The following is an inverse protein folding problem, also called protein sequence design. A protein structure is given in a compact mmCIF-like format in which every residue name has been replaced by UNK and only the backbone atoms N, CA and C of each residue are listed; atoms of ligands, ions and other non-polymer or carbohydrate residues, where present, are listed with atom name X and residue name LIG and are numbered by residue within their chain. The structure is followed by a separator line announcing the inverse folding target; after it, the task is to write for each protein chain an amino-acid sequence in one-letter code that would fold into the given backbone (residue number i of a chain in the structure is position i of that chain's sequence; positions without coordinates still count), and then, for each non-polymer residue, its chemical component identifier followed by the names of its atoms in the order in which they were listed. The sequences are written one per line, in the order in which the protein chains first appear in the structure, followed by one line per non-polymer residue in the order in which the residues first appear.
data_IF_230557733646
#
_entry.id   IF_230557733646
#
_cell.length_a   1.000
_cell.length_b   1.000
_cell.length_c   1.000
_cell.angle_alpha   90.00
_cell.angle_beta   90.00
_cell.angle_gamma   90.00
#
_symmetry.space_group_name_H-M   'P 1'
#
loop_
_entity.id
_entity.type
_entity.pdbx_description
1 polymer ?
#
# COMPACT_ATOMS: atom_id res chain seq x y z
N UNK A 1 47.02 13.74 24.04
CA UNK A 1 45.71 12.93 24.09
C UNK A 1 45.01 12.73 22.70
N UNK A 2 45.49 11.52 22.44
CA UNK A 2 44.03 11.02 20.70
C UNK A 2 43.29 10.10 22.11
N UNK A 3 42.37 10.70 22.71
CA UNK A 3 41.00 9.49 22.48
C UNK A 3 40.55 8.90 21.10
N UNK A 4 40.65 7.52 21.54
CA UNK A 4 40.48 6.93 20.43
C UNK A 4 39.20 6.11 20.51
N UNK A 5 38.54 7.11 19.99
CA UNK A 5 36.84 6.53 19.86
C UNK A 5 37.07 5.19 19.50
N UNK A 6 36.92 4.40 20.70
CA UNK A 6 36.61 3.12 20.69
C UNK A 6 34.99 2.87 19.96
N UNK A 7 34.77 2.63 18.69
CA UNK A 7 33.26 2.18 18.06
C UNK A 7 32.66 1.39 19.75
N UNK A 8 31.68 1.58 19.69
CA UNK A 8 31.16 0.57 21.18
C UNK A 8 30.77 -0.83 20.22
N UNK A 9 31.23 -1.52 21.19
CA UNK A 9 31.42 -3.22 19.78
C UNK A 9 29.87 -3.70 19.97
N UNK A 10 29.54 -3.40 18.59
CA UNK A 10 28.19 -3.43 18.04
C UNK A 10 27.87 -4.75 18.16
N UNK A 11 26.91 -5.35 18.99
CA UNK A 11 27.12 -7.28 19.11
C UNK A 11 26.68 -7.41 17.54
N UNK A 12 27.70 -8.34 17.27
CA UNK A 12 27.48 -8.64 16.04
C UNK A 12 26.30 -9.64 15.83
N UNK A 13 25.64 -10.45 16.79
CA UNK A 13 24.29 -10.80 16.20
C UNK A 13 23.12 -10.07 16.26
N UNK A 14 23.35 -9.10 17.16
CA UNK A 14 22.17 -7.60 16.57
C UNK A 14 21.97 -7.13 15.51
N UNK A 15 23.38 -7.05 14.65
CA UNK A 15 23.39 -6.33 13.59
C UNK A 15 22.83 -7.35 12.57
N UNK A 16 22.95 -8.81 12.39
CA UNK A 16 22.20 -9.73 12.11
C UNK A 16 20.19 -9.63 12.12
N UNK A 17 20.00 -9.44 13.14
CA UNK A 17 18.37 -9.06 13.66
C UNK A 17 18.05 -8.04 12.81
N UNK A 18 18.91 -7.10 13.31
CA UNK A 18 18.98 -5.40 12.82
C UNK A 18 18.38 -5.24 11.43
N UNK A 19 19.35 -6.27 10.52
CA UNK A 19 19.16 -6.37 9.45
C UNK A 19 17.77 -7.49 8.48
N UNK A 20 17.74 -8.31 9.25
CA UNK A 20 16.29 -9.07 9.45
C UNK A 20 15.26 -7.91 9.84
N UNK A 21 15.16 -7.11 10.36
CA UNK A 21 14.63 -6.34 10.84
C UNK A 21 13.79 -5.35 9.81
N UNK A 22 14.81 -4.77 8.96
CA UNK A 22 14.75 -4.21 8.18
C UNK A 22 14.18 -4.53 6.62
N UNK A 23 14.64 -6.03 6.38
CA UNK A 23 14.17 -6.43 5.23
C UNK A 23 12.75 -6.72 5.81
N UNK A 24 12.06 -7.52 7.01
CA UNK A 24 10.52 -7.54 7.05
C UNK A 24 9.90 -6.14 7.08
N UNK A 25 10.51 -5.34 7.47
CA UNK A 25 9.74 -3.82 7.93
C UNK A 25 9.29 -3.92 6.34
N UNK A 26 10.67 -3.59 5.22
CA UNK A 26 10.38 -3.09 3.95
C UNK A 26 9.60 -3.76 2.94
N UNK A 27 9.60 -4.97 3.06
CA UNK A 27 8.47 -6.04 2.82
C UNK A 27 7.08 -5.54 3.12
N UNK A 28 6.34 -5.51 4.64
CA UNK A 28 5.54 -5.16 4.75
C UNK A 28 4.87 -3.91 4.84
N UNK A 29 6.00 -2.63 4.78
CA UNK A 29 5.54 -1.82 4.31
C UNK A 29 5.05 -1.42 3.00
N UNK A 30 6.21 -2.09 2.05
CA UNK A 30 5.65 -2.07 0.91
C UNK A 30 4.66 -2.27 0.23
N UNK A 31 4.32 -3.78 0.98
CA UNK A 31 3.14 -4.85 0.48
C UNK A 31 1.78 -3.75 0.64
N UNK A 32 2.11 -3.07 1.97
CA UNK A 32 0.60 -2.56 2.23
C UNK A 32 0.71 -1.01 1.61
N UNK A 33 1.77 -0.42 1.37
CA UNK A 33 1.77 0.62 0.25
C UNK A 33 1.15 0.52 -1.32
N UNK A 34 1.39 -0.68 -1.42
CA UNK A 34 0.67 -1.24 -2.87
C UNK A 34 -0.96 -1.23 -2.67
N UNK A 35 -1.00 -1.96 -1.80
CA UNK A 35 -2.29 -2.24 -1.65
C UNK A 35 -2.92 -1.12 -1.04
N UNK A 36 -2.57 -0.01 -0.71
CA UNK A 36 -3.28 1.40 -0.67
C UNK A 36 -3.47 2.26 -1.91
N UNK A 37 -2.32 1.98 -2.42
CA UNK A 37 -2.52 2.72 -3.99
C UNK A 37 -3.10 2.34 -4.92
N UNK A 38 -3.54 0.61 -5.04
CA UNK A 38 -4.59 -0.12 -5.48
C UNK A 38 -6.02 0.43 -5.26
N UNK A 39 -6.35 0.12 -3.60
CA UNK A 39 -7.21 0.18 -3.60
C UNK A 39 -7.93 1.94 -3.68
N UNK A 40 -7.16 3.05 -3.23
CA UNK A 40 -7.63 4.08 -3.77
C UNK A 40 -7.64 4.48 -5.51
N UNK A 41 -7.00 3.55 -6.46
CA UNK A 41 -6.89 3.20 -7.89
C UNK A 41 -8.30 2.60 -8.11
N UNK A 42 -8.98 1.64 -7.84
CA UNK A 42 -10.21 0.92 -7.49
C UNK A 42 -11.63 1.77 -7.41
N UNK A 43 -10.98 2.69 -6.09
CA UNK A 43 -12.10 3.60 -5.80
C UNK A 43 -12.13 4.54 -6.72
N UNK A 44 -11.44 5.16 -7.06
CA UNK A 44 -11.66 6.64 -8.17
C UNK A 44 -12.14 5.85 -9.58
N UNK A 45 -11.60 4.96 -10.16
CA UNK A 45 -12.08 4.05 -11.01
C UNK A 45 -13.75 3.78 -10.92
N UNK A 46 -14.16 3.22 -9.82
CA UNK A 46 -15.70 2.86 -9.17
C UNK A 46 -16.56 4.44 -9.60
N UNK A 47 -15.70 5.40 -8.66
CA UNK A 47 -16.41 7.14 -9.15
C UNK A 47 -16.47 7.06 -10.66
N UNK A 48 -15.22 7.03 -11.14
CA UNK A 48 -15.51 7.40 -13.12
C UNK A 48 -16.86 6.70 -13.27
N UNK A 49 -16.87 5.61 -12.59
CA UNK A 49 -18.33 4.56 -13.65
C UNK A 49 -19.27 5.04 -12.94
N UNK A 50 -19.28 5.34 -11.84
CA UNK A 50 -20.83 5.97 -11.17
C UNK A 50 -20.95 7.62 -11.79
N UNK A 51 -19.85 8.32 -11.87
CA UNK A 51 -20.40 9.31 -12.73
C UNK A 51 -20.78 9.36 -13.97
N UNK A 52 -20.69 8.48 -14.85
CA UNK A 52 -21.13 7.96 -16.45
C UNK A 52 -22.59 7.80 -16.26
N UNK A 53 -23.12 7.63 -14.87
CA UNK A 53 -24.21 7.06 -14.97
C UNK A 53 -25.05 8.13 -14.24
N UNK A 54 -24.82 8.75 -13.37
CA UNK A 54 -25.26 9.49 -12.29
C UNK A 54 -25.41 10.91 -12.30
N UNK A 55 -23.99 11.64 -13.49
CA UNK A 55 -23.92 12.95 -13.97
C UNK A 55 -24.03 14.12 -12.23
N UNK A 56 -22.50 13.53 -11.48
CA UNK A 56 -22.75 14.18 -9.94
C UNK A 56 -22.50 15.64 -10.06
N UNK A 57 -23.78 16.25 -9.40
CA UNK A 57 -23.52 17.64 -8.91
C UNK A 57 -21.86 17.77 -8.63
N UNK A 58 -21.44 19.12 -8.87
CA UNK A 58 -19.83 19.47 -8.74
C UNK A 58 -19.97 19.81 -7.35
N UNK A 59 -20.40 20.16 -6.56
CA UNK A 59 -20.25 19.96 -4.93
C UNK A 59 -20.10 18.82 -4.74
N UNK A 60 -20.94 17.93 -5.06
CA UNK A 60 -20.48 16.15 -4.24
C UNK A 60 -19.44 15.76 -4.85
N UNK A 61 -19.02 16.04 -6.34
CA UNK A 61 -17.37 15.69 -6.90
C UNK A 61 -16.48 16.27 -5.74
N UNK A 62 -16.60 17.55 -5.88
CA UNK A 62 -15.55 18.32 -4.88
C UNK A 62 -15.39 17.38 -3.65
N UNK A 63 -16.59 17.51 -2.93
CA UNK A 63 -16.17 16.73 -1.69
C UNK A 63 -15.93 15.63 -1.54
N UNK A 64 -16.35 14.43 -2.63
CA UNK A 64 -15.72 13.09 -2.74
C UNK A 64 -14.55 13.38 -3.03
N UNK A 65 -13.34 14.09 -4.09
CA UNK A 65 -12.49 14.02 -4.30
C UNK A 65 -11.69 14.90 -2.95
N UNK A 66 -12.14 15.46 -2.58
CA UNK A 66 -11.36 16.30 -1.05
C UNK A 66 -11.34 14.98 0.20
N UNK A 67 -12.18 14.34 0.29
CA UNK A 67 -12.73 13.05 0.99
C UNK A 67 -11.60 12.21 1.14
N UNK A 68 -11.61 11.24 -0.65
CA UNK A 68 -10.72 10.46 -1.33
C UNK A 68 -9.30 10.34 -0.67
N UNK A 69 -8.60 12.13 -1.64
CA UNK A 69 -7.57 12.79 -1.22
C UNK A 69 -7.19 12.62 -0.13
N UNK A 70 -8.08 13.14 1.14
CA UNK A 70 -7.76 12.93 2.46
C UNK A 70 -7.36 11.69 3.31
N UNK A 71 -8.25 10.61 2.71
CA UNK A 71 -7.97 9.30 3.28
C UNK A 71 -7.00 8.58 2.66
N UNK A 72 -6.41 9.16 1.63
CA UNK A 72 -5.32 8.95 0.84
C UNK A 72 -3.56 9.51 1.50
N UNK A 73 -3.87 10.50 2.40
CA UNK A 73 -2.82 10.97 2.99
C UNK A 73 -2.79 10.66 4.31
N UNK A 74 -3.83 10.57 4.78
CA UNK A 74 -3.64 10.05 5.90
C UNK A 74 -3.47 8.83 6.45
N UNK A 75 -3.67 7.64 5.36
CA UNK A 75 -3.06 6.27 5.03
C UNK A 75 -1.63 6.65 4.69
N UNK A 76 -1.27 7.39 4.18
CA UNK A 76 0.60 7.56 3.70
C UNK A 76 1.04 8.16 5.02
N UNK A 77 0.14 8.70 6.03
CA UNK A 77 1.36 9.30 7.12
C UNK A 77 1.17 8.50 7.50
N UNK A 78 -0.32 6.95 8.10
CA UNK A 78 -0.54 6.05 9.23
C UNK A 78 1.06 5.15 8.73
N UNK A 79 0.86 4.63 7.86
CA UNK A 79 1.90 4.09 7.38
C UNK A 79 3.89 4.81 7.68
N UNK A 80 3.58 5.97 7.53
CA UNK A 80 5.10 6.38 8.24
C UNK A 80 5.59 6.28 9.61
N UNK A 81 4.22 6.86 10.26
CA UNK A 81 4.64 6.52 11.95
C UNK A 81 4.37 4.98 11.91
N UNK A 82 4.00 4.15 11.17
CA UNK A 82 4.23 2.78 11.73
C UNK A 82 5.69 2.70 11.34
N UNK A 83 5.92 2.72 10.03
CA UNK A 83 7.30 2.57 9.84
C UNK A 83 7.66 3.03 10.86
N UNK A 84 8.48 4.45 11.76
CA UNK A 84 9.04 4.84 12.25
C UNK A 84 8.96 4.12 13.54
N UNK A 85 7.62 3.92 14.12
CA UNK A 85 7.33 3.03 15.76
C UNK A 85 8.48 1.90 15.73
N UNK A 86 8.20 0.95 13.76
CA UNK A 86 8.73 -0.59 14.26
C UNK A 86 10.00 -0.73 13.91
N UNK A 87 10.58 0.66 13.38
CA UNK A 87 12.30 0.70 13.64
C UNK A 87 13.00 1.10 15.04
N UNK A 88 11.94 1.89 15.74
CA UNK A 88 12.00 2.13 16.71
C UNK A 88 11.86 1.55 18.17
N UNK A 89 11.69 -0.88 17.83
CA UNK A 89 11.19 -0.84 18.68
C UNK A 89 9.91 -0.86 19.92
N UNK A 90 9.05 -0.09 19.05
CA UNK A 90 8.06 0.02 20.12
C UNK A 90 6.65 -0.60 19.56
N UNK A 91 7.14 -1.59 18.86
CA UNK A 91 5.71 -2.68 18.14
C UNK A 91 6.61 -3.74 18.79
N UNK A 92 5.86 -4.71 19.21
CA UNK A 92 5.81 -6.03 19.66
C UNK A 92 6.56 -6.69 18.57
N UNK A 93 6.03 -7.09 17.87
CA UNK A 93 6.42 -7.95 16.16
C UNK A 93 7.63 -7.40 15.80
N UNK A 94 8.21 -6.63 16.16
CA UNK A 94 10.01 -5.94 15.52
C UNK A 94 10.74 -6.20 16.61
N UNK A 95 10.08 -6.42 17.89
CA UNK A 95 11.61 -6.35 19.14
C UNK A 95 12.23 -7.35 18.79
N UNK A 96 13.79 -6.70 19.05
CA UNK A 96 14.99 -7.62 18.72
C UNK A 96 14.64 -9.09 19.03
N UNK A 97 14.50 -9.22 20.72
CA UNK A 97 13.92 -10.62 21.15
C UNK A 97 13.11 -11.67 20.71
N UNK A 98 11.79 -11.17 19.91
CA UNK A 98 11.07 -11.85 18.92
C UNK A 98 11.64 -12.12 17.43
N UNK A 99 12.75 -11.24 17.30
CA UNK A 99 12.88 -11.26 15.66
C UNK A 99 14.28 -12.55 15.79
N UNK A 100 14.63 -12.54 16.80
CA UNK A 100 15.58 -13.33 17.28
C UNK A 100 15.23 -14.58 17.50
N UNK A 101 13.97 -14.76 18.09
CA UNK A 101 13.28 -15.93 18.22
C UNK A 101 12.83 -17.00 16.78
N UNK A 102 12.34 -15.92 15.96
CA UNK A 102 11.73 -15.55 14.88
C UNK A 102 12.71 -16.79 13.79
N UNK A 103 13.78 -15.59 13.71
CA UNK A 103 15.05 -15.95 12.91
C UNK A 103 15.42 -17.66 13.43
N UNK A 104 15.63 -17.76 15.00
CA UNK A 104 16.52 -19.13 15.20
C UNK A 104 15.34 -20.24 15.00
N UNK A 105 13.95 -20.03 14.81
CA UNK A 105 13.57 -20.89 14.23
C UNK A 105 13.48 -21.10 13.06
N UNK A 106 13.38 -20.47 12.00
CA UNK A 106 13.65 -20.50 10.70
C UNK A 106 15.01 -20.92 10.47
N UNK A 107 16.59 -20.88 11.43
CA UNK A 107 17.92 -21.44 10.87
C UNK A 107 17.77 -22.78 11.54
N UNK A 108 17.24 -22.92 12.98
CA UNK A 108 17.73 -23.99 13.80
C UNK A 108 16.61 -24.65 13.80
N UNK A 109 15.81 -25.77 12.80
CA UNK A 109 14.99 -26.07 13.71
C UNK A 109 14.36 -26.66 14.30
N UNK A 110 15.12 -27.59 15.18
CA UNK A 110 15.00 -28.38 16.24
C UNK A 110 15.63 -27.24 17.44
N UNK A 111 16.08 -26.24 17.51
CA UNK A 111 16.47 -25.21 18.39
C UNK A 111 16.17 -23.78 18.30
N UNK A 112 14.97 -23.76 18.15
CA UNK A 112 14.21 -22.12 18.15
C UNK A 112 14.61 -20.78 18.92
N UNK A 113 15.73 -21.43 19.96
CA UNK A 113 15.85 -20.27 20.96
C UNK A 113 17.24 -20.03 20.37
N UNK A 114 18.07 -20.82 19.55
CA UNK A 114 19.62 -20.37 20.53
C UNK A 114 19.94 -19.01 19.56
N UNK A 115 19.22 -18.42 18.87
CA UNK A 115 19.88 -16.96 18.23
C UNK A 115 19.10 -16.07 19.42
N UNK A 116 18.31 -16.60 20.07
CA UNK A 116 18.02 -15.57 21.54
C UNK A 116 18.66 -15.54 22.28
N UNK A 117 19.09 -16.77 22.61
CA UNK A 117 19.92 -17.67 24.12
C UNK A 117 21.32 -16.79 23.44
N UNK A 118 21.77 -17.03 22.50
CA UNK A 118 22.97 -16.12 21.73
C UNK A 118 23.08 -14.78 21.80
N UNK A 119 21.68 -13.80 21.64
CA UNK A 119 21.92 -12.62 21.88
C UNK A 119 21.96 -11.84 23.54
N UNK A 120 21.21 -13.10 24.09
CA UNK A 120 20.91 -13.02 25.55
C UNK A 120 22.67 -13.16 26.15
N UNK A 121 23.18 -14.10 25.93
CA UNK A 121 24.84 -14.43 26.55
C UNK A 121 25.98 -13.12 25.87
N UNK A 122 25.79 -12.23 24.36
CA UNK A 122 26.41 -11.25 24.44
C UNK A 122 25.96 -10.04 25.31
N UNK A 123 24.84 -9.56 25.43
CA UNK A 123 24.44 -8.57 26.37
C UNK A 123 24.85 -8.85 27.63
N UNK A 124 24.85 -10.14 28.45
CA UNK A 124 25.20 -10.55 29.77
C UNK A 124 26.79 -10.84 30.00
N UNK A 125 27.49 -10.77 29.23
CA UNK A 125 28.76 -11.48 29.19
C UNK A 125 29.66 -10.54 29.97
N UNK A 126 29.44 -9.66 31.17
CA UNK A 126 30.08 -8.77 32.25
C UNK A 126 30.57 -9.71 33.24
N UNK A 127 31.41 -10.10 33.50
CA UNK A 127 32.14 -11.12 34.50
C UNK A 127 31.21 -12.33 34.76
N UNK A 128 33.26 -13.13 34.73
CA UNK A 128 33.43 -14.89 35.15
C UNK A 128 33.98 -15.28 34.29
N UNK A 129 34.20 -17.10 34.79
CA UNK A 129 34.68 -17.99 34.01
C UNK A 129 34.03 -18.69 32.65
N UNK A 130 32.55 -17.97 32.56
CA UNK A 130 31.51 -18.54 32.00
C UNK A 130 31.85 -17.68 30.63
N UNK A 131 33.24 -16.77 30.21
CA UNK A 131 32.89 -15.74 29.53
C UNK A 131 33.27 -16.29 27.83
N UNK A 132 34.55 -17.61 28.33
CA UNK A 132 35.10 -18.47 27.05
C UNK A 132 33.99 -19.36 26.52
N UNK A 133 33.18 -20.07 27.65
CA UNK A 133 31.78 -20.52 26.72
C UNK A 133 30.82 -19.68 26.51
N UNK A 134 30.30 -18.85 26.53
CA UNK A 134 29.44 -17.81 25.97
C UNK A 134 30.37 -17.09 24.34
N UNK A 135 31.03 -16.95 24.38
CA UNK A 135 31.70 -16.44 22.99
C UNK A 135 32.34 -17.93 22.33
N UNK A 136 32.10 -19.07 22.56
CA UNK A 136 32.33 -20.07 21.50
C UNK A 136 31.25 -20.34 21.37
N UNK A 137 29.85 -20.52 22.29
CA UNK A 137 28.50 -20.47 21.58
C UNK A 137 28.06 -19.40 20.61
N UNK A 138 28.55 -18.06 21.13
CA UNK A 138 28.11 -17.06 19.94
C UNK A 138 28.48 -17.04 18.84
N UNK A 139 29.77 -17.62 18.54
CA UNK A 139 30.77 -17.76 17.76
C UNK A 139 30.31 -19.02 16.76
N UNK A 140 29.72 -20.01 17.19
CA UNK A 140 29.39 -20.97 16.44
C UNK A 140 27.74 -20.50 15.79
N UNK A 141 27.17 -19.60 16.27
CA UNK A 141 26.03 -19.34 16.38
C UNK A 141 26.27 -18.32 14.95
N UNK A 142 27.09 -17.16 15.08
CA UNK A 142 27.50 -16.45 14.09
C UNK A 142 27.67 -17.14 12.86
N UNK A 143 29.12 -18.43 13.19
CA UNK A 143 29.10 -19.01 11.88
C UNK A 143 28.21 -19.74 11.21
N UNK A 144 26.96 -19.67 11.86
CA UNK A 144 26.30 -20.77 11.20
C UNK A 144 24.81 -19.60 10.67
N UNK A 145 24.71 -18.18 10.90
CA UNK A 145 24.41 -16.86 10.84
C UNK A 145 25.10 -16.60 9.26
N UNK A 146 26.28 -16.41 9.37
CA UNK A 146 27.10 -16.07 8.03
C UNK A 146 26.80 -17.10 7.28
N UNK A 147 26.77 -18.55 7.18
CA UNK A 147 26.53 -19.55 5.79
C UNK A 147 25.38 -19.46 5.16
N UNK A 148 24.70 -18.52 5.43
CA UNK A 148 22.93 -18.51 5.11
C UNK A 148 22.77 -17.29 3.98
N UNK A 149 22.93 -17.52 3.15
CA UNK A 149 22.66 -16.55 2.09
C UNK A 149 21.37 -15.89 2.62
N UNK A 150 20.91 -14.34 3.71
CA UNK A 150 20.09 -13.93 3.92
C UNK A 150 18.92 -13.64 2.29
N UNK A 151 19.65 -12.95 1.65
CA UNK A 151 18.83 -12.76 0.62
C UNK A 151 18.21 -13.41 -0.28
N UNK A 152 18.84 -14.92 -0.24
CA UNK A 152 17.83 -15.79 -0.42
C UNK A 152 16.52 -16.50 0.02
N UNK A 153 16.87 -16.41 1.30
CA UNK A 153 15.90 -16.63 2.52
C UNK A 153 14.70 -15.25 2.82
N UNK A 154 15.06 -14.16 2.24
CA UNK A 154 14.20 -12.82 2.01
C UNK A 154 13.44 -12.99 0.78
N UNK A 155 13.71 -13.95 -0.08
CA UNK A 155 12.94 -13.98 -1.28
C UNK A 155 12.14 -14.42 -1.20
N UNK A 156 12.51 -16.17 -0.67
CA UNK A 156 10.84 -16.79 -0.57
C UNK A 156 9.99 -16.13 0.96
N UNK A 157 10.35 -15.53 1.38
CA UNK A 157 9.44 -14.55 2.31
C UNK A 157 7.83 -13.77 1.67
N UNK A 158 8.51 -13.74 0.50
CA UNK A 158 7.62 -12.67 -0.59
C UNK A 158 6.23 -12.65 -0.74
N UNK A 159 5.52 -11.87 -0.50
CA UNK A 159 4.50 -11.99 -0.69
C UNK A 159 3.80 -12.37 -2.45
N UNK A 160 4.42 -13.33 -2.98
CA UNK A 160 4.09 -13.55 -4.44
C UNK A 160 2.55 -13.44 -5.02
N UNK A 161 1.51 -14.31 -3.83
CA UNK A 161 0.17 -14.55 -3.54
C UNK A 161 -0.55 -13.27 -3.67
N UNK A 162 -0.14 -12.15 -3.16
CA UNK A 162 -0.43 -10.52 -2.55
C UNK A 162 -0.19 -9.87 -4.25
N UNK A 163 1.05 -9.97 -4.96
CA UNK A 163 1.16 -9.02 -5.53
C UNK A 163 0.92 -9.86 -6.75
N UNK A 164 0.57 -10.70 -6.94
CA UNK A 164 -0.70 -11.73 -8.47
C UNK A 164 -2.17 -11.13 -8.40
N UNK A 165 -2.17 -11.16 -7.20
CA UNK A 165 -3.49 -11.18 -6.78
C UNK A 165 -3.86 -9.63 -7.09
N UNK A 166 -3.16 -8.49 -7.04
CA UNK A 166 -3.26 -7.25 -7.18
C UNK A 166 -2.79 -6.75 -9.01
N UNK A 167 -2.38 -7.45 -9.61
CA UNK A 167 -1.85 -7.59 -10.63
C UNK A 167 -3.08 -8.07 -11.73
N UNK A 168 -3.87 -8.79 -11.13
CA UNK A 168 -5.43 -9.92 -12.07
C UNK A 168 -6.37 -8.68 -11.38
N UNK A 169 -6.57 -7.89 -10.22
CA UNK A 169 -6.95 -6.93 -10.27
C UNK A 169 -7.55 -5.60 -10.81
N UNK A 170 -6.08 -5.04 -11.37
CA UNK A 170 -5.59 -4.10 -12.32
C UNK A 170 -6.13 -4.64 -13.50
N UNK A 171 -5.83 -5.74 -14.08
CA UNK A 171 -6.85 -6.14 -15.46
C UNK A 171 -7.99 -5.84 -15.24
N UNK A 172 -8.82 -6.53 -14.46
CA UNK A 172 -10.01 -6.50 -14.34
C UNK A 172 -10.42 -5.18 -14.45
N UNK A 173 -9.97 -3.77 -13.91
CA UNK A 173 -9.93 -2.54 -13.75
C UNK A 173 -10.43 -2.24 -14.94
N UNK A 174 -9.07 -2.33 -15.75
CA UNK A 174 -8.65 -1.70 -17.23
C UNK A 174 -9.73 -2.32 -18.19
N UNK A 175 -9.98 -3.95 -17.92
CA UNK A 175 -11.05 -4.49 -18.81
C UNK A 175 -12.45 -3.91 -18.57
N UNK A 176 -13.03 -3.47 -17.82
CA UNK A 176 -14.20 -3.01 -17.37
C UNK A 176 -14.28 -1.27 -17.86
N UNK A 177 -12.87 -0.98 -17.57
CA UNK A 177 -12.88 0.58 -18.15
C UNK A 177 -13.40 0.31 -19.86
N UNK A 178 -12.45 -0.23 -20.47
CA UNK A 178 -12.23 -0.03 -22.28
C UNK A 178 -13.35 -0.88 -22.61
N UNK A 179 -14.46 -1.74 -21.77
CA UNK A 179 -15.80 -2.17 -22.28
C UNK A 179 -16.76 -0.92 -22.14
N UNK A 180 -16.35 -0.13 -21.54
CA UNK A 180 -17.30 1.48 -21.43
C UNK A 180 -16.71 2.63 -21.93
N UNK A 181 -15.25 2.63 -22.84
CA UNK A 181 -14.42 3.36 -23.27
C UNK A 181 -15.22 4.94 -23.33
N UNK A 182 -15.57 4.97 -24.49
CA UNK A 182 -16.94 6.43 -24.46
C UNK A 182 -17.41 7.24 -23.61
N UNK A 183 -17.81 6.39 -22.41
CA UNK A 183 -18.53 7.03 -21.60
C UNK A 183 -17.81 6.94 -19.56
N UNK A 184 -16.71 6.19 -20.23
CA UNK A 184 -15.82 6.31 -18.96
C UNK A 184 -14.84 7.34 -19.02
N UNK A 185 -14.50 7.56 -20.53
CA UNK A 185 -13.69 8.99 -20.88
C UNK A 185 -14.06 10.50 -20.83
N UNK A 186 -15.52 10.55 -20.90
CA UNK A 186 -16.28 11.25 -20.82
C UNK A 186 -16.39 11.81 -19.38
N UNK A 187 -16.82 10.65 -18.39
CA UNK A 187 -16.26 10.94 -17.56
C UNK A 187 -15.16 11.09 -16.62
N UNK A 188 -14.12 10.87 -16.98
CA UNK A 188 -13.07 11.30 -16.77
C UNK A 188 -12.45 12.32 -16.59
N UNK A 189 -13.09 13.02 -17.82
CA UNK A 189 -12.90 14.31 -18.40
C UNK A 189 -13.78 15.78 -17.29
N UNK A 190 -14.96 15.03 -17.04
CA UNK A 190 -16.05 15.69 -16.10
C UNK A 190 -15.37 15.66 -14.73
N UNK A 191 -14.66 14.57 -14.18
CA UNK A 191 -13.66 14.62 -13.25
C UNK A 191 -12.89 15.41 -12.81
N UNK A 192 -11.71 15.73 -14.33
CA UNK A 192 -10.58 16.73 -14.42
C UNK A 192 -11.19 18.45 -14.07
N UNK A 193 -12.48 18.23 -14.48
CA UNK A 193 -13.27 19.63 -13.96
C UNK A 193 -14.47 19.57 -12.73
N UNK A 194 -14.07 19.54 -11.61
CA UNK A 194 -15.01 18.99 -11.16
C UNK A 194 -16.00 20.04 -10.21
N UNK A 195 -15.82 21.37 -10.77
CA UNK A 195 -16.09 22.85 -10.50
C UNK A 195 -17.05 22.67 -11.36
N UNK A 196 -16.74 21.90 -12.93
CA UNK A 196 -17.92 23.21 -14.06
C UNK A 196 -19.17 21.56 -13.57
N UNK A 197 -20.66 22.38 -14.22
CA UNK A 197 -21.62 21.37 -14.15
C UNK A 197 -21.77 20.78 -15.48
N UNK A 198 -22.01 19.82 -16.04
CA UNK A 198 -22.45 18.87 -16.96
C UNK A 198 -23.57 18.31 -16.52
N UNK A 199 -24.69 18.58 -17.34
CA UNK A 199 -25.75 18.61 -17.54
C UNK A 199 -26.06 17.07 -18.19
N UNK A 200 -26.94 15.86 -17.68
CA UNK A 200 -27.13 14.60 -18.23
C UNK A 200 -27.57 14.91 -19.14
N UNK A 201 -27.26 13.69 -20.45
CA UNK A 201 -27.44 13.99 -22.09
C UNK A 201 -28.99 13.83 -22.09
N UNK A 202 -29.93 14.13 -22.36
CA UNK A 202 -31.39 14.46 -22.88
C UNK A 202 -31.80 13.04 -23.50
N UNK A 203 -33.16 12.00 -22.94
CA UNK A 203 -33.10 10.90 -23.43
C UNK A 203 -33.64 11.10 -24.34
N UNK A 204 -33.73 12.36 -25.13
CA UNK A 204 -34.70 12.46 -26.32
C UNK A 204 -33.95 14.26 -26.91
N UNK A 205 -34.37 14.23 -28.40
CA UNK A 205 -34.32 15.32 -28.70
C UNK A 205 -35.60 15.75 -29.36
N UNK A 206 -36.39 16.72 -29.22
CA UNK A 206 -37.96 16.77 -29.95
C UNK A 206 -37.29 18.08 -31.28
N UNK A 207 -37.41 17.22 -31.86
CA UNK A 207 -37.25 17.98 -33.68
C UNK A 207 -38.48 18.54 -34.25
N UNK A 208 -38.59 20.08 -33.92
CA UNK A 208 -39.78 20.52 -35.13
C UNK A 208 -39.88 20.50 -36.18
N UNK A 209 -40.72 19.46 -36.97
CA UNK A 209 -40.57 18.83 -38.32
C UNK A 209 -41.29 19.78 -39.42
N UNK A 210 -42.32 21.07 -38.57
CA UNK A 210 -42.70 22.14 -39.20
C UNK A 210 -41.84 23.26 -39.53
N UNK A 211 -41.10 23.65 -38.94
CA UNK A 211 -39.90 25.03 -38.91
C UNK A 211 -40.42 25.60 -37.68
N UNK A 212 -40.74 27.08 -38.30
CA UNK A 212 -41.41 28.33 -37.26
C UNK A 212 -42.53 28.20 -38.02
N UNK A 213 -43.24 28.40 -37.55
CA UNK A 213 -45.53 28.52 -38.59
C UNK A 213 -45.37 29.71 -37.62
N UNK A 214 -45.69 30.82 -38.21
CA UNK A 214 -46.60 32.31 -38.35
C UNK A 214 -47.92 31.50 -38.03
N UNK A 215 -48.38 32.00 -36.73
CA UNK A 215 -50.28 31.40 -37.28
C UNK A 215 -50.77 32.97 -36.65
N UNK A 216 -51.60 33.27 -37.52
CA UNK A 216 -52.59 34.38 -37.26
C UNK A 216 -54.14 34.17 -36.03
N UNK A 217 -54.19 34.90 -34.91
CA UNK A 217 -54.89 34.37 -34.30
C UNK A 217 -56.58 33.58 -34.29
N UNK A 218 -56.58 32.60 -34.45
CA UNK A 218 -57.65 32.32 -34.69
C UNK A 218 -57.69 30.80 -35.49
N UNK A 219 -56.88 30.48 -36.27
CA UNK A 219 -56.72 29.48 -37.12
C UNK A 219 -55.82 27.93 -35.93
N UNK A 220 -56.02 27.06 -36.67
CA UNK A 220 -55.96 25.65 -36.31
C UNK A 220 -54.12 25.16 -37.43
N UNK A 221 -53.62 24.87 -36.36
CA UNK A 221 -52.07 24.30 -36.92
C UNK A 221 -51.71 23.45 -35.84
N UNK A 222 -51.64 21.64 -37.09
CA UNK A 222 -50.91 20.68 -37.17
C UNK A 222 -49.63 20.71 -36.37
N UNK A 223 -48.68 20.74 -34.90
CA UNK A 223 -47.22 20.76 -34.96
C UNK A 223 -46.97 18.88 -35.24
N UNK A 224 -46.33 18.41 -35.65
CA UNK A 224 -45.88 17.81 -36.29
C UNK A 224 -43.93 17.26 -35.51
N UNK A 225 -44.09 16.79 -33.99
CA UNK A 225 -43.37 16.62 -33.55
C UNK A 225 -42.72 14.72 -33.43
N UNK A 226 -41.07 14.79 -33.80
CA UNK A 226 -40.41 13.48 -33.64
C UNK A 226 -39.91 13.68 -32.39
N UNK A 227 -39.87 12.30 -31.90
CA UNK A 227 -39.12 11.93 -30.59
C UNK A 227 -38.13 11.17 -31.02
#
# INVERSE_FOLDING_TARGET
EHYLFCPDPVMEIEKYIKKFRYHLLYQHVSAHAICTVFITTLAFVTLIQLESIFYFDPRIKKSILMILVGVFILALIGWLVYYHQAKNDNIKRYSIERLASVLGKYIFSDKRDMVLNALQLETSSGENESKALAQSYTESVKIKLDSIDLDIFFRDLKPVKLKIALLASWFFTILIFSLNYESSADAFHRWKSPTKFFPAPKPFSLLSMSGDIHIIGGDKTEINIQA
#
